data_IF_242059801868
#
_entry.id   IF_242059801868
#
_cell.length_a   1.000
_cell.length_b   1.000
_cell.length_c   1.000
_cell.angle_alpha   90.00
_cell.angle_beta   90.00
_cell.angle_gamma   90.00
#
_symmetry.space_group_name_H-M   'P 1'
#
loop_
_entity.id
_entity.type
_entity.pdbx_description
1 polymer ?
#
# COMPACT_ATOMS: atom_id res chain seq x y z
N UNK A 1 10.57 4.26 53.38
CA UNK A 1 10.04 5.32 52.60
C UNK A 1 10.62 5.24 51.04
N UNK A 2 9.63 4.04 50.49
CA UNK A 2 10.24 2.96 48.96
C UNK A 2 9.94 4.20 47.97
N UNK A 3 10.89 4.82 47.29
CA UNK A 3 11.00 5.63 46.18
C UNK A 3 10.72 4.83 45.26
N UNK A 4 9.19 5.30 44.30
CA UNK A 4 9.14 4.85 42.93
C UNK A 4 9.80 5.22 41.73
N UNK A 5 11.13 4.79 40.87
CA UNK A 5 11.75 5.11 40.23
C UNK A 5 10.83 5.24 38.63
N UNK A 6 9.33 5.78 38.39
CA UNK A 6 9.36 6.17 37.12
C UNK A 6 9.78 6.08 35.59
N UNK A 7 9.97 4.69 35.21
CA UNK A 7 10.49 4.63 33.96
C UNK A 7 10.12 5.41 32.66
N UNK A 8 10.60 6.31 32.76
CA UNK A 8 9.92 7.30 31.17
C UNK A 8 10.70 6.09 29.89
N UNK A 9 9.74 5.50 29.58
CA UNK A 9 10.03 4.65 28.24
C UNK A 9 9.58 5.62 26.93
N UNK A 10 11.05 5.91 25.90
CA UNK A 10 10.86 6.79 25.05
C UNK A 10 9.67 6.71 24.22
N UNK A 11 8.92 7.11 23.49
CA UNK A 11 7.64 6.57 22.75
C UNK A 11 8.59 7.21 21.56
N UNK A 12 9.14 5.71 20.68
CA UNK A 12 10.05 6.21 19.55
C UNK A 12 9.31 6.39 18.45
N UNK A 13 9.07 7.70 17.95
CA UNK A 13 8.57 8.20 17.15
C UNK A 13 8.72 7.24 15.63
N UNK A 14 7.52 6.88 15.24
CA UNK A 14 7.60 6.10 14.26
C UNK A 14 7.65 6.75 12.80
N UNK A 15 8.92 6.92 12.63
CA UNK A 15 9.76 7.58 11.65
C UNK A 15 10.09 6.92 10.80
N UNK A 16 10.49 5.69 10.68
CA UNK A 16 10.69 4.53 10.22
C UNK A 16 10.57 4.88 8.78
N UNK A 17 12.01 5.71 8.08
CA UNK A 17 11.50 5.48 6.34
C UNK A 17 11.50 3.89 6.18
N UNK A 18 9.97 3.85 5.56
CA UNK A 18 10.08 2.19 5.24
C UNK A 18 10.71 1.96 4.50
N UNK A 19 11.42 0.58 4.47
CA UNK A 19 12.35 -0.10 3.33
C UNK A 19 11.74 -0.71 2.09
N UNK A 20 12.60 -0.71 1.52
CA UNK A 20 12.39 -1.10 -0.25
C UNK A 20 11.57 -2.58 0.00
N UNK A 21 12.09 -3.77 1.00
CA UNK A 21 11.25 -4.45 1.61
C UNK A 21 9.69 -4.29 1.85
N UNK A 22 9.48 -3.72 2.40
CA UNK A 22 8.35 -2.86 3.20
C UNK A 22 7.04 -2.47 1.66
N UNK A 23 7.94 -1.96 1.28
CA UNK A 23 7.70 -0.99 0.04
C UNK A 23 6.79 -2.27 -0.93
N UNK A 24 8.00 -2.55 -1.61
CA UNK A 24 7.50 -3.88 -2.15
C UNK A 24 6.49 -4.57 -1.63
N UNK A 25 6.49 -4.88 -0.83
CA UNK A 25 5.40 -5.97 0.30
C UNK A 25 3.97 -4.99 0.20
N UNK A 26 3.87 -3.91 0.00
CA UNK A 26 2.81 -2.98 -0.02
C UNK A 26 2.26 -2.85 -0.85
N UNK A 27 3.07 -2.74 -2.24
CA UNK A 27 2.81 -3.24 -3.55
C UNK A 27 1.99 -4.05 -3.90
N UNK A 28 2.74 -5.02 -3.41
CA UNK A 28 1.95 -6.75 -3.57
C UNK A 28 0.79 -6.50 -3.01
N UNK A 29 0.80 -6.48 -1.69
CA UNK A 29 -0.72 -6.00 -1.12
C UNK A 29 -1.64 -5.31 -1.76
N UNK A 30 -1.57 -3.95 -2.18
CA UNK A 30 -2.62 -3.26 -2.93
C UNK A 30 -3.29 -4.02 -4.28
N UNK A 31 -1.84 -4.32 -5.16
CA UNK A 31 -2.35 -4.97 -6.55
C UNK A 31 -3.31 -5.80 -5.99
N UNK A 32 -2.96 -7.40 -4.95
CA UNK A 32 -3.55 -8.38 -5.14
C UNK A 32 -5.10 -7.78 -4.75
N UNK A 33 -5.42 -6.76 -3.53
CA UNK A 33 -6.47 -6.24 -3.41
C UNK A 33 -7.02 -5.74 -4.46
N UNK A 34 -6.77 -4.68 -5.65
CA UNK A 34 -7.23 -4.60 -6.77
C UNK A 34 -7.29 -5.94 -7.92
N UNK A 35 -6.50 -6.70 -8.26
CA UNK A 35 -7.14 -8.03 -8.93
C UNK A 35 -8.35 -8.57 -8.28
N UNK A 36 -8.36 -8.96 -6.86
CA UNK A 36 -9.89 -9.18 -6.33
C UNK A 36 -10.94 -8.40 -6.92
N UNK A 37 -10.80 -7.30 -6.55
CA UNK A 37 -11.92 -6.71 -7.39
C UNK A 37 -12.51 -6.35 -8.75
N UNK A 38 -10.79 -6.38 -9.69
CA UNK A 38 -11.07 -6.37 -10.83
C UNK A 38 -11.73 -7.72 -11.66
N UNK A 39 -11.45 -8.71 -11.13
CA UNK A 39 -11.94 -10.16 -11.90
C UNK A 39 -13.72 -9.84 -11.62
N UNK A 40 -14.03 -9.08 -10.53
CA UNK A 40 -15.74 -8.97 -10.32
C UNK A 40 -16.11 -7.89 -11.72
N UNK A 41 -15.63 -7.07 -12.28
CA UNK A 41 -15.79 -6.14 -13.20
C UNK A 41 -16.68 -6.58 -14.56
N UNK A 42 -16.71 -8.11 -14.79
CA UNK A 42 -16.58 -8.93 -15.64
C UNK A 42 -16.22 -8.48 -17.20
N UNK A 43 -16.42 -10.19 -17.87
CA UNK A 43 -15.80 -9.36 -19.42
C UNK A 43 -16.89 -8.25 -19.92
N UNK A 44 -16.34 -7.24 -20.67
CA UNK A 44 -17.21 -6.14 -21.04
C UNK A 44 -17.05 -4.60 -20.67
N UNK A 45 -16.49 -5.15 -19.13
CA UNK A 45 -15.87 -3.06 -18.95
C UNK A 45 -14.90 -2.59 -19.54
N UNK A 46 -14.27 -2.73 -20.70
CA UNK A 46 -13.35 -1.98 -21.61
C UNK A 46 -11.66 -2.70 -21.11
N UNK A 47 -10.94 -3.72 -21.29
CA UNK A 47 -9.96 -3.88 -21.65
C UNK A 47 -9.08 -3.73 -19.92
N UNK A 48 -7.89 -4.54 -19.83
CA UNK A 48 -6.93 -3.98 -18.87
C UNK A 48 -6.79 -2.28 -18.20
N UNK A 49 -6.93 -2.30 -17.26
CA UNK A 49 -6.67 -0.70 -16.37
C UNK A 49 -4.99 -0.45 -16.59
N UNK A 50 -4.89 0.43 -17.33
CA UNK A 50 -3.62 0.80 -17.83
C UNK A 50 -3.11 1.26 -16.82
N UNK A 51 -3.24 1.59 -15.87
CA UNK A 51 -3.34 2.56 -14.97
C UNK A 51 -2.68 0.99 -13.82
N UNK A 52 -3.34 0.53 -13.41
CA UNK A 52 -2.74 -0.56 -12.66
C UNK A 52 -1.95 -1.38 -13.21
N UNK A 53 -1.83 -1.70 -14.51
CA UNK A 53 -0.03 -2.06 -15.31
C UNK A 53 1.01 -1.37 -15.14
N UNK A 54 0.31 0.13 -15.07
CA UNK A 54 1.26 1.28 -15.19
C UNK A 54 2.52 1.27 -13.82
N UNK A 55 1.50 0.96 -12.68
CA UNK A 55 1.47 0.81 -11.24
C UNK A 55 2.49 -0.55 -11.04
N UNK A 56 2.00 -1.14 -11.96
CA UNK A 56 2.81 -2.46 -11.47
C UNK A 56 4.32 -2.40 -11.97
N UNK A 57 4.69 -1.66 -13.15
CA UNK A 57 5.65 -1.38 -13.75
C UNK A 57 6.38 -0.32 -12.92
N UNK A 58 5.76 0.41 -12.59
CA UNK A 58 6.64 1.31 -10.99
C UNK A 58 7.30 0.60 -9.88
N UNK A 59 5.91 -0.86 -9.17
CA UNK A 59 6.89 -1.16 -8.19
C UNK A 59 7.81 -1.78 -8.74
N UNK A 60 7.75 -2.89 -10.28
CA UNK A 60 9.01 -3.76 -10.30
C UNK A 60 10.40 -2.88 -10.40
N UNK A 61 10.21 -1.55 -10.80
CA UNK A 61 11.31 -0.52 -11.17
C UNK A 61 11.92 0.32 -9.57
N UNK A 62 10.88 -0.62 -8.98
CA UNK A 62 11.77 0.31 -7.44
C UNK A 62 11.34 1.59 -7.51
N UNK A 63 10.25 2.17 -8.16
CA UNK A 63 9.46 3.25 -8.24
C UNK A 63 8.32 2.91 -7.43
N UNK A 64 8.32 2.71 -5.92
CA UNK A 64 7.46 2.34 -4.63
C UNK A 64 6.31 3.21 -4.73
N UNK A 65 6.74 4.48 -4.55
CA UNK A 65 6.06 5.76 -4.39
C UNK A 65 4.88 6.15 -4.90
N UNK A 66 5.48 5.73 -6.32
CA UNK A 66 4.53 6.06 -7.34
C UNK A 66 3.71 4.81 -7.49
N UNK A 67 3.95 3.90 -7.47
CA UNK A 67 3.18 2.71 -7.36
C UNK A 67 1.90 2.48 -6.71
N UNK A 68 2.90 2.68 -5.45
CA UNK A 68 2.07 2.55 -3.91
C UNK A 68 0.72 3.78 -4.43
N UNK A 69 1.14 4.94 -4.48
CA UNK A 69 0.53 5.76 -4.56
C UNK A 69 -0.88 5.81 -6.17
N UNK A 70 -0.37 5.07 -7.18
CA UNK A 70 -1.27 5.09 -7.81
C UNK A 70 -2.25 3.86 -7.46
N UNK A 71 -1.81 3.17 -6.96
CA UNK A 71 -2.64 1.96 -6.74
C UNK A 71 -3.56 2.48 -5.29
N UNK A 72 -3.41 3.00 -4.31
CA UNK A 72 -4.13 3.69 -3.40
C UNK A 72 -5.27 4.36 -4.25
N UNK A 73 -4.96 5.19 -5.36
CA UNK A 73 -5.84 6.31 -5.81
C UNK A 73 -7.24 5.29 -6.47
N UNK A 74 -6.63 4.50 -7.46
CA UNK A 74 -7.37 3.14 -7.75
C UNK A 74 -8.31 2.84 -7.62
N UNK A 75 -7.57 2.27 -6.10
CA UNK A 75 -8.50 1.83 -5.04
C UNK A 75 -9.66 2.62 -4.39
N UNK A 76 -9.32 3.85 -4.16
CA UNK A 76 -10.00 5.01 -3.71
C UNK A 76 -11.05 5.09 -4.62
N UNK A 77 -10.89 5.97 -5.84
CA UNK A 77 -11.69 5.81 -7.17
C UNK A 77 -12.85 4.70 -7.48
N UNK A 78 -12.52 3.42 -7.05
CA UNK A 78 -13.05 2.09 -7.13
C UNK A 78 -14.12 1.96 -6.14
N UNK A 79 -13.59 2.86 -4.57
CA UNK A 79 -14.30 2.80 -4.05
C UNK A 79 -14.17 1.14 -2.97
N UNK A 80 -12.75 0.79 -3.21
CA UNK A 80 -12.41 -0.70 -2.58
C UNK A 80 -11.50 -0.33 -1.13
N UNK A 81 -12.04 -0.89 -0.20
CA UNK A 81 -11.52 -1.01 1.43
C UNK A 81 -9.81 -1.54 1.43
N UNK A 82 -8.93 -1.02 1.86
CA UNK A 82 -7.57 -1.29 1.83
C UNK A 82 -7.12 -1.09 3.10
N UNK A 83 -6.48 -1.78 3.58
CA UNK A 83 -5.45 -1.67 5.15
C UNK A 83 -4.59 -0.39 4.84
N UNK A 84 -4.82 0.57 6.14
CA UNK A 84 -3.24 1.76 5.79
C UNK A 84 -2.09 1.35 5.96
N UNK A 85 -0.94 2.27 5.94
CA UNK A 85 0.14 1.86 5.56
C UNK A 85 0.80 2.44 6.94
#
# INVERSE_FOLDING_TARGET
>A
MLGLVTALMPFADAGAQQTNEQLAARCAQLGAIFDKYALRRGEGSGGPDMERMGASIDCSKDRYDKGIKTLEDLLKRDRISYPPA
#
